data_IF_920839763909
#
_entry.id   IF_920839763909
#
_cell.length_a   1.000
_cell.length_b   1.000
_cell.length_c   1.000
_cell.angle_alpha   90.00
_cell.angle_beta   90.00
_cell.angle_gamma   90.00
#
_symmetry.space_group_name_H-M   'P 1'
#
loop_
_entity.id
_entity.type
_entity.pdbx_description
1 polymer ?
#
# COMPACT_ATOMS: atom_id res chain seq x y z
N UNK A 1 -5.17 -31.01 -65.97
CA UNK A 1 -3.77 -30.76 -65.30
C UNK A 1 -3.57 -29.04 -65.75
N UNK A 2 -4.08 -28.50 -64.29
CA UNK A 2 -3.63 -27.30 -64.08
C UNK A 2 -3.00 -26.91 -63.06
N UNK A 3 -1.80 -26.21 -63.04
CA UNK A 3 -0.70 -26.34 -61.99
C UNK A 3 -1.33 -25.11 -61.75
N UNK A 4 -1.78 -24.08 -60.76
CA UNK A 4 -2.01 -23.03 -60.15
C UNK A 4 -0.47 -22.43 -59.37
N UNK A 5 -0.35 -21.29 -59.50
CA UNK A 5 1.23 -20.92 -58.64
C UNK A 5 0.12 -20.33 -56.89
N UNK A 6 1.50 -20.85 -56.33
CA UNK A 6 1.42 -20.53 -54.87
C UNK A 6 2.20 -18.91 -54.82
N UNK A 7 1.44 -17.95 -54.51
CA UNK A 7 2.45 -16.80 -54.61
C UNK A 7 2.71 -16.64 -52.95
N UNK A 8 4.24 -16.65 -52.64
CA UNK A 8 4.46 -16.43 -51.20
C UNK A 8 4.74 -15.13 -50.75
N UNK A 9 3.75 -15.01 -49.73
CA UNK A 9 3.74 -13.32 -49.51
C UNK A 9 4.67 -13.44 -48.35
N UNK A 10 5.69 -12.08 -48.56
CA UNK A 10 6.46 -12.30 -47.53
C UNK A 10 6.08 -11.73 -46.49
N UNK A 11 6.29 -11.73 -45.09
CA UNK A 11 6.34 -10.89 -43.80
C UNK A 11 7.23 -9.99 -44.16
N UNK A 12 6.23 -9.09 -42.88
CA UNK A 12 6.08 -8.06 -42.53
C UNK A 12 7.27 -8.30 -41.80
N UNK A 13 8.74 -7.56 -41.40
CA UNK A 13 9.53 -7.37 -40.55
C UNK A 13 9.34 -6.44 -39.05
N UNK A 14 8.62 -7.74 -38.20
CA UNK A 14 8.32 -6.14 -37.00
C UNK A 14 9.68 -5.24 -36.33
N UNK A 15 9.50 -4.17 -36.11
CA UNK A 15 10.15 -3.44 -36.02
C UNK A 15 10.69 -4.07 -34.74
N UNK A 16 12.01 -4.13 -33.89
CA UNK A 16 12.54 -4.25 -32.73
C UNK A 16 11.67 -2.95 -31.75
N UNK A 17 11.11 -3.16 -30.82
CA UNK A 17 10.49 -2.84 -29.89
C UNK A 17 11.20 -1.35 -29.61
N UNK A 18 11.16 -0.73 -28.85
CA UNK A 18 11.69 0.55 -28.39
C UNK A 18 12.84 0.19 -27.18
N UNK A 19 13.66 0.07 -27.08
CA UNK A 19 14.58 0.31 -25.83
C UNK A 19 14.59 1.39 -24.80
N UNK A 20 13.62 0.80 -23.65
CA UNK A 20 13.25 1.45 -22.70
C UNK A 20 14.70 2.09 -21.74
N UNK A 21 14.66 3.53 -21.20
CA UNK A 21 16.11 3.98 -21.04
C UNK A 21 15.61 3.62 -19.69
N UNK A 22 17.59 3.10 -19.38
CA UNK A 22 18.22 2.89 -18.56
C UNK A 22 17.87 3.46 -17.26
N UNK A 23 17.64 4.94 -17.34
CA UNK A 23 18.52 5.62 -16.04
C UNK A 23 17.47 6.89 -16.30
N UNK A 24 17.52 7.72 -14.92
CA UNK A 24 16.18 8.46 -14.94
C UNK A 24 17.14 9.83 -15.63
N UNK A 25 18.34 9.92 -16.10
CA UNK A 25 18.95 11.10 -16.83
C UNK A 25 18.50 10.70 -18.24
N UNK A 26 18.62 9.71 -18.60
CA UNK A 26 17.99 9.57 -20.25
C UNK A 26 16.57 9.55 -20.68
N UNK A 27 15.90 9.86 -19.37
CA UNK A 27 14.46 10.33 -19.34
C UNK A 27 14.14 11.91 -19.32
N UNK A 28 15.61 12.64 -19.25
CA UNK A 28 15.37 13.75 -19.69
C UNK A 28 15.53 14.40 -17.96
N UNK A 29 15.31 13.74 -16.83
CA UNK A 29 15.19 14.38 -15.23
C UNK A 29 16.35 15.39 -15.33
N UNK A 30 16.27 16.52 -14.52
CA UNK A 30 17.99 17.02 -14.32
C UNK A 30 18.30 16.46 -13.43
N UNK A 31 19.75 16.68 -13.06
CA UNK A 31 20.62 16.20 -12.23
C UNK A 31 20.57 16.11 -10.80
N UNK A 32 19.43 17.17 -10.11
CA UNK A 32 19.61 17.55 -8.88
C UNK A 32 18.72 16.53 -8.49
N UNK A 33 17.22 16.22 -9.16
CA UNK A 33 16.42 15.07 -8.82
C UNK A 33 16.77 13.22 -9.18
N UNK A 34 17.96 13.44 -10.42
CA UNK A 34 18.56 12.28 -10.10
C UNK A 34 19.56 11.76 -8.72
N UNK A 35 20.40 12.69 -8.77
CA UNK A 35 20.95 12.75 -7.28
C UNK A 35 20.16 12.68 -5.97
N UNK A 36 18.84 13.03 -5.90
CA UNK A 36 17.92 12.89 -5.15
C UNK A 36 17.51 11.40 -5.31
N UNK A 37 17.38 10.75 -6.25
CA UNK A 37 16.77 9.25 -6.89
C UNK A 37 17.71 8.71 -6.55
N UNK A 38 19.36 8.97 -6.30
CA UNK A 38 20.13 7.75 -5.76
C UNK A 38 20.23 8.05 -4.46
N UNK A 39 20.25 8.77 -3.61
CA UNK A 39 19.73 8.91 -2.46
C UNK A 39 18.68 7.79 -1.99
N UNK A 40 17.50 8.03 -2.23
CA UNK A 40 16.48 7.37 -2.48
C UNK A 40 16.61 5.72 -2.76
N UNK A 41 17.99 5.16 -3.49
CA UNK A 41 18.36 3.97 -3.62
C UNK A 41 17.28 3.79 -5.15
N UNK A 42 16.41 4.98 -5.66
CA UNK A 42 16.43 4.12 -6.90
C UNK A 42 16.82 4.38 -8.25
N UNK A 43 17.85 3.25 -8.51
CA UNK A 43 19.08 3.28 -9.37
C UNK A 43 18.51 3.36 -10.89
N UNK A 44 17.48 2.59 -10.92
CA UNK A 44 16.96 2.07 -12.70
C UNK A 44 15.46 2.89 -12.47
N UNK A 45 14.86 3.58 -13.58
CA UNK A 45 13.32 3.85 -13.55
C UNK A 45 12.54 2.71 -13.79
N UNK A 46 11.85 2.37 -12.97
CA UNK A 46 10.62 1.52 -13.06
C UNK A 46 9.59 1.30 -14.63
N UNK A 47 9.29 0.11 -14.81
CA UNK A 47 8.52 0.51 -16.05
C UNK A 47 7.66 1.84 -16.93
N UNK A 48 6.66 1.87 -15.19
CA UNK A 48 5.68 3.12 -15.30
C UNK A 48 6.41 4.19 -15.45
N UNK A 49 7.15 4.76 -14.61
CA UNK A 49 8.28 5.95 -14.53
C UNK A 49 8.96 5.71 -16.33
N UNK A 50 9.48 5.09 -16.92
CA UNK A 50 10.32 5.41 -18.05
C UNK A 50 9.32 5.10 -19.36
N UNK A 51 8.11 4.78 -19.13
CA UNK A 51 6.57 4.92 -20.11
C UNK A 51 5.75 6.43 -19.84
N UNK A 52 5.67 6.85 -18.62
CA UNK A 52 5.25 8.12 -18.63
C UNK A 52 6.28 9.41 -18.27
N UNK A 53 7.08 9.64 -17.81
CA UNK A 53 7.90 10.57 -17.41
C UNK A 53 7.98 11.31 -18.71
N UNK A 54 8.19 10.65 -19.54
CA UNK A 54 8.89 11.87 -21.02
C UNK A 54 7.41 11.97 -21.85
N UNK A 55 6.08 11.49 -21.15
CA UNK A 55 5.25 12.40 -21.53
C UNK A 55 4.65 13.30 -20.79
N UNK A 56 4.67 13.34 -19.79
CA UNK A 56 4.50 14.88 -18.54
C UNK A 56 5.61 15.63 -18.80
N UNK A 57 6.80 15.06 -19.53
CA UNK A 57 7.71 16.52 -19.66
C UNK A 57 7.37 17.06 -20.98
N UNK A 58 6.86 16.25 -21.66
CA UNK A 58 6.06 17.45 -22.67
C UNK A 58 4.68 18.11 -22.31
N UNK A 59 4.61 18.31 -21.01
CA UNK A 59 3.55 18.59 -20.60
C UNK A 59 2.00 17.94 -20.77
N UNK A 60 1.59 16.25 -21.19
CA UNK A 60 0.71 16.42 -21.80
C UNK A 60 0.08 15.40 -20.27
N UNK A 61 -0.87 15.31 -20.13
CA UNK A 61 -1.83 14.88 -19.13
C UNK A 61 -1.60 13.24 -19.22
N UNK A 62 -1.87 12.86 -18.46
CA UNK A 62 -1.48 11.15 -18.23
C UNK A 62 -2.56 10.46 -17.64
N UNK A 63 -3.09 9.26 -18.33
CA UNK A 63 -3.71 8.23 -17.60
C UNK A 63 -3.08 6.86 -17.30
N UNK A 64 -2.76 6.38 -16.27
CA UNK A 64 -1.61 5.76 -16.15
C UNK A 64 -2.17 4.46 -15.57
N UNK A 65 -2.23 2.83 -15.97
CA UNK A 65 -2.71 1.88 -15.38
C UNK A 65 -1.68 1.13 -14.98
N UNK A 66 -1.11 1.28 -13.56
CA UNK A 66 -0.47 0.13 -12.78
C UNK A 66 -0.98 0.04 -11.46
N UNK A 67 -0.33 -1.11 -10.73
CA UNK A 67 -0.69 -1.79 -9.52
C UNK A 67 0.61 -0.53 -8.50
N UNK A 68 -0.28 -0.57 -7.12
CA UNK A 68 0.37 -0.04 -5.87
C UNK A 68 1.85 -1.14 -6.36
N UNK A 69 3.26 -0.27 -5.70
CA UNK A 69 4.41 -0.43 -5.48
C UNK A 69 5.15 -0.91 -7.28
N UNK A 70 4.27 -0.32 -7.89
CA UNK A 70 5.30 -0.24 -9.55
C UNK A 70 6.25 0.78 -9.36
N UNK A 71 6.14 2.01 -8.35
CA UNK A 71 7.06 3.13 -8.43
C UNK A 71 6.01 4.78 -9.15
N UNK A 72 4.55 4.14 -9.07
CA UNK A 72 3.68 5.24 -9.44
C UNK A 72 3.95 7.01 -8.83
N UNK A 73 4.71 6.78 -7.63
CA UNK A 73 4.38 8.37 -7.32
C UNK A 73 6.03 8.83 -8.09
N UNK A 74 6.87 8.11 -7.64
CA UNK A 74 7.97 9.26 -8.97
C UNK A 74 7.36 9.42 -10.14
N UNK A 75 7.14 8.42 -11.04
CA UNK A 75 6.17 8.59 -12.18
C UNK A 75 5.64 10.19 -12.42
N UNK A 76 4.94 10.32 -11.06
CA UNK A 76 4.24 11.99 -11.43
C UNK A 76 4.73 12.84 -10.44
N UNK A 77 6.02 12.36 -8.95
CA UNK A 77 6.47 14.13 -8.47
C UNK A 77 8.06 14.20 -9.21
N UNK A 78 8.71 13.39 -9.79
CA UNK A 78 9.66 14.04 -10.81
C UNK A 78 9.51 14.84 -11.83
N UNK A 79 8.60 14.63 -12.79
CA UNK A 79 8.10 16.00 -13.50
C UNK A 79 7.25 17.15 -13.03
N UNK A 80 6.78 16.96 -11.86
CA UNK A 80 6.17 17.68 -11.15
C UNK A 80 7.41 18.77 -10.37
N UNK A 81 8.52 18.18 -9.64
CA UNK A 81 9.72 19.02 -9.11
C UNK A 81 10.25 19.38 -10.25
N UNK A 82 10.60 18.58 -11.40
CA UNK A 82 11.49 19.42 -12.58
C UNK A 82 10.74 20.38 -12.71
N UNK A 83 9.43 20.53 -13.38
CA UNK A 83 9.10 22.25 -14.03
C UNK A 83 8.98 23.14 -12.69
N UNK A 84 8.82 22.71 -11.09
CA UNK A 84 9.09 23.67 -10.32
C UNK A 84 10.01 23.93 -9.96
N UNK A 85 11.33 23.31 -10.60
CA UNK A 85 12.82 23.99 -10.20
C UNK A 85 13.05 24.44 -11.92
N UNK A 86 12.33 24.65 -12.58
CA UNK A 86 13.13 24.96 -14.17
C UNK A 86 12.05 26.51 -13.76
N UNK A 87 11.01 27.01 -12.96
CA UNK A 87 10.59 27.73 -12.64
C UNK A 87 10.78 28.62 -11.09
N UNK A 88 12.00 28.74 -10.01
CA UNK A 88 12.18 28.88 -9.03
C UNK A 88 12.10 31.01 -8.95
N UNK A 89 12.32 31.31 -9.86
CA UNK A 89 11.71 32.62 -9.72
C UNK A 89 11.08 33.16 -9.28
N UNK A 90 9.82 32.13 -9.48
CA UNK A 90 8.16 32.75 -8.78
C UNK A 90 7.88 31.79 -8.03
N UNK A 91 7.30 32.34 -7.09
CA UNK A 91 6.73 32.22 -5.85
C UNK A 91 5.55 31.34 -6.15
N UNK A 92 6.00 29.55 -6.13
CA UNK A 92 4.99 29.39 -6.31
C UNK A 92 4.32 28.35 -4.75
N UNK A 93 3.57 29.03 -4.51
CA UNK A 93 2.55 28.36 -3.42
C UNK A 93 1.32 27.77 -3.66
N UNK A 94 1.06 26.42 -3.53
CA UNK A 94 -0.15 25.19 -4.16
C UNK A 94 0.26 25.22 -5.79
N UNK A 95 1.26 25.05 -6.12
CA UNK A 95 1.81 24.53 -6.90
C UNK A 95 1.16 23.12 -7.40
N UNK A 96 1.06 21.96 -6.98
CA UNK A 96 0.61 20.96 -7.56
C UNK A 96 -0.51 20.34 -6.49
N UNK A 97 -1.60 19.54 -6.24
CA UNK A 97 -2.45 19.14 -5.73
C UNK A 97 -2.85 17.44 -5.95
N UNK A 98 -2.34 16.49 -4.75
CA UNK A 98 -2.23 15.54 -4.82
C UNK A 98 -3.65 14.70 -4.20
N UNK A 99 -4.37 13.84 -4.82
CA UNK A 99 -5.80 12.90 -4.34
C UNK A 99 -5.64 11.80 -3.96
N UNK A 100 -5.58 11.30 -3.00
CA UNK A 100 -5.45 9.86 -2.25
C UNK A 100 -6.15 9.45 -1.71
N UNK A 101 -7.31 7.98 -1.74
CA UNK A 101 -8.19 7.49 -1.06
C UNK A 101 -7.84 7.10 0.57
N UNK A 102 -6.49 7.38 1.15
CA UNK A 102 -6.42 7.12 2.19
C UNK A 102 -5.54 7.89 3.35
N UNK A 103 -5.55 7.74 4.14
CA UNK A 103 -4.41 9.05 5.12
C UNK A 103 -3.55 8.46 4.76
N UNK A 104 -2.91 7.07 4.81
CA UNK A 104 -1.54 6.43 4.58
C UNK A 104 -1.27 6.96 3.61
N UNK A 105 -1.64 6.72 2.34
CA UNK A 105 -0.77 6.81 1.01
C UNK A 105 -1.08 8.11 1.15
N UNK A 106 -1.41 9.24 1.30
CA UNK A 106 -1.70 10.81 1.15
C UNK A 106 0.24 11.22 2.15
N UNK A 107 0.16 10.37 3.24
CA UNK A 107 1.08 10.95 4.04
C UNK A 107 2.35 10.06 3.63
N UNK A 108 2.40 9.08 3.13
CA UNK A 108 3.66 8.60 2.06
C UNK A 108 4.21 9.59 0.82
N UNK A 109 3.04 9.54 0.00
CA UNK A 109 3.15 10.45 -1.32
C UNK A 109 3.99 11.93 -0.69
N UNK A 110 3.49 12.23 0.32
CA UNK A 110 4.11 13.34 1.23
C UNK A 110 5.66 13.57 1.40
N UNK A 111 5.52 12.15 2.11
CA UNK A 111 7.07 11.87 2.07
C UNK A 111 8.03 11.67 1.00
N UNK A 112 7.72 11.19 0.13
CA UNK A 112 8.26 10.66 -1.40
C UNK A 112 8.39 12.47 -1.87
N UNK A 113 7.82 13.05 -1.56
CA UNK A 113 7.87 14.77 -2.33
C UNK A 113 9.29 15.34 -1.50
N UNK A 114 8.85 15.41 -0.43
CA UNK A 114 9.66 16.18 0.51
C UNK A 114 11.32 15.19 0.44
N UNK A 115 11.54 14.14 0.30
CA UNK A 115 12.54 13.57 -0.05
C UNK A 115 13.25 13.44 -1.20
N UNK A 116 12.59 13.67 -2.27
CA UNK A 116 12.82 14.20 -3.76
C UNK A 116 13.12 15.75 -3.36
N UNK A 117 12.36 16.22 -3.14
CA UNK A 117 13.06 17.43 -2.69
C UNK A 117 13.57 18.18 -1.96
N UNK A 118 13.94 17.29 -1.07
CA UNK A 118 14.79 18.28 -0.06
C UNK A 118 15.65 19.15 -0.01
N UNK A 119 16.46 19.07 -1.01
CA UNK A 119 17.84 19.88 -1.48
C UNK A 119 17.23 20.78 -2.01
N UNK A 120 16.00 21.29 -2.47
CA UNK A 120 15.19 22.27 -3.58
C UNK A 120 14.29 23.21 -2.10
N UNK A 121 14.39 23.11 -1.02
CA UNK A 121 13.73 23.59 0.21
C UNK A 121 11.80 23.31 -0.36
N UNK A 122 11.66 21.79 -1.10
CA UNK A 122 10.33 21.63 -1.51
C UNK A 122 9.56 21.81 0.02
N UNK A 123 8.23 22.03 0.27
CA UNK A 123 7.32 22.26 1.49
C UNK A 123 6.13 21.62 0.73
N UNK A 124 5.65 20.31 1.58
CA UNK A 124 4.39 19.48 1.78
C UNK A 124 3.30 20.04 2.64
N UNK A 125 2.14 19.69 2.54
CA UNK A 125 1.31 19.73 3.22
C UNK A 125 0.23 18.76 3.14
N UNK A 126 -0.28 17.69 4.28
CA UNK A 126 -0.81 16.91 4.23
C UNK A 126 -2.15 16.90 5.01
N UNK A 127 -3.26 16.80 3.87
CA UNK A 127 -4.47 17.67 4.45
C UNK A 127 -5.66 15.26 4.39
N UNK A 128 -5.34 15.24 5.63
CA UNK A 128 -5.85 14.33 6.23
C UNK A 128 -6.95 13.78 7.22
N UNK A 129 -8.12 13.14 7.34
CA UNK A 129 -8.63 13.12 8.79
C UNK A 129 -7.77 12.54 9.56
N UNK A 130 -8.90 12.79 10.87
CA UNK A 130 -7.71 11.91 12.44
C UNK A 130 -6.58 12.54 13.00
N UNK A 131 -5.75 13.98 12.01
CA UNK A 131 -4.97 14.88 12.66
C UNK A 131 -5.41 16.00 12.77
N UNK A 132 -4.94 16.57 13.83
CA UNK A 132 -5.59 17.51 14.25
C UNK A 132 -5.91 18.77 13.31
N UNK A 133 -6.95 19.42 13.34
CA UNK A 133 -7.21 20.30 12.23
C UNK A 133 -6.37 22.03 12.41
N UNK A 134 -6.91 22.18 13.27
CA UNK A 134 -5.33 23.61 13.93
C UNK A 134 -3.79 23.39 13.34
N UNK A 135 -3.18 21.99 13.25
CA UNK A 135 -1.73 21.65 12.97
C UNK A 135 -2.29 21.83 11.24
N UNK A 136 -3.26 21.61 10.22
CA UNK A 136 -3.31 21.60 9.16
C UNK A 136 -3.55 22.81 8.74
N UNK A 137 -4.45 23.43 9.46
CA UNK A 137 -4.13 24.97 9.20
C UNK A 137 -2.80 25.81 9.53
N UNK A 138 -2.50 25.61 10.20
CA UNK A 138 -0.87 26.51 10.30
C UNK A 138 0.42 25.35 9.31
N UNK A 139 0.14 24.35 8.66
CA UNK A 139 0.96 23.88 7.71
C UNK A 139 0.38 24.42 6.57
N UNK A 140 -0.89 25.21 6.27
CA UNK A 140 -1.29 25.28 4.40
C UNK A 140 -0.79 26.60 4.90
N UNK A 141 -0.26 27.47 6.11
CA UNK A 141 0.00 29.34 6.42
C UNK A 141 1.32 29.10 6.02
N UNK A 142 1.88 27.96 6.00
CA UNK A 142 3.38 28.13 5.20
C UNK A 142 3.74 28.01 4.48
N UNK A 143 2.28 28.34 2.80
CA UNK A 143 2.26 28.33 1.66
C UNK A 143 2.83 27.01 1.56
N UNK A 144 2.66 26.09 1.31
CA UNK A 144 3.45 24.61 1.00
C UNK A 144 3.21 24.51 -0.50
N UNK A 145 4.58 23.94 -1.25
CA UNK A 145 4.52 23.99 -3.05
C UNK A 145 3.18 23.06 -3.32
N UNK A 146 3.29 21.71 -2.46
CA UNK A 146 2.58 20.62 -2.49
C UNK A 146 1.29 20.18 -1.50
N UNK A 147 0.26 20.10 -2.18
CA UNK A 147 -0.35 19.83 -1.06
C UNK A 147 -0.98 18.41 -1.15
N UNK A 148 -0.92 17.45 -0.32
CA UNK A 148 -1.36 15.94 -0.63
C UNK A 148 -2.56 15.56 0.11
N UNK A 149 -3.50 15.10 0.25
CA UNK A 149 -5.03 14.83 1.13
C UNK A 149 -5.89 14.20 0.66
N UNK A 150 -6.90 13.64 1.52
CA UNK A 150 -8.00 12.53 0.73
C UNK A 150 -8.79 13.86 0.55
N UNK A 151 -9.66 13.00 -0.19
CA UNK A 151 -10.92 14.29 -0.55
C UNK A 151 -11.86 14.89 0.57
N UNK A 152 -12.03 14.19 1.61
CA UNK A 152 -13.19 15.10 2.47
C UNK A 152 -12.31 16.49 3.53
N UNK A 153 -11.46 15.80 3.73
CA UNK A 153 -10.16 16.73 4.57
C UNK A 153 -9.93 18.06 3.74
N UNK A 154 -9.59 17.50 2.22
CA UNK A 154 -9.64 18.74 1.87
C UNK A 154 -10.47 19.71 1.49
N UNK A 155 -11.73 19.02 1.20
CA UNK A 155 -12.58 19.99 0.87
C UNK A 155 -13.02 20.64 2.25
N UNK A 156 -13.56 20.09 3.09
CA UNK A 156 -12.80 20.97 4.58
C UNK A 156 -12.51 21.78 4.71
N UNK A 157 -10.99 21.87 4.60
CA UNK A 157 -10.00 22.87 3.74
C UNK A 157 -9.98 24.16 3.16
N UNK A 158 -10.42 23.65 2.12
CA UNK A 158 -11.02 25.04 1.18
C UNK A 158 -12.59 25.42 1.67
N UNK A 159 -13.41 24.54 2.16
CA UNK A 159 -14.38 25.53 2.24
C UNK A 159 -14.19 26.84 3.86
N UNK A 160 -13.50 25.82 4.66
CA UNK A 160 -13.66 26.21 6.61
C UNK A 160 -12.16 27.07 6.40
N UNK A 161 -11.11 27.20 6.10
CA UNK A 161 -9.74 27.68 6.01
C UNK A 161 -9.43 28.63 5.24
N UNK A 162 -9.66 30.31 5.98
CA UNK A 162 -9.16 31.98 4.95
C UNK A 162 -8.49 31.90 4.87
N UNK A 163 -8.37 31.85 3.67
CA UNK A 163 -7.09 32.39 2.72
C UNK A 163 -6.43 31.23 1.95
N UNK A 164 -7.24 29.84 1.93
CA UNK A 164 -6.74 29.04 1.33
C UNK A 164 -7.33 28.86 -0.04
N UNK A 165 -6.68 28.32 -0.94
CA UNK A 165 -7.34 28.16 -2.54
C UNK A 165 -6.47 27.27 -3.20
N UNK A 166 -7.00 26.67 -4.33
CA UNK A 166 -6.16 25.43 -5.38
C UNK A 166 -6.65 26.11 -6.44
N UNK A 167 -7.18 27.46 -6.70
CA UNK A 167 -7.51 28.46 -8.13
C UNK A 167 -6.51 28.58 -8.86
N UNK A 168 -5.29 28.15 -8.39
CA UNK A 168 -3.70 28.58 -9.18
C UNK A 168 -2.93 27.65 -9.48
N UNK A 169 -3.38 26.18 -8.96
CA UNK A 169 -2.52 24.86 -9.22
C UNK A 169 -2.02 25.07 -11.02
N UNK A 170 -0.66 24.37 -11.02
CA UNK A 170 -0.51 23.36 -12.23
C UNK A 170 -1.12 22.13 -12.44
N UNK A 171 -0.82 21.23 -11.47
CA UNK A 171 -1.03 20.11 -11.90
C UNK A 171 -2.16 19.67 -10.47
N UNK A 172 -2.77 18.55 -11.12
CA UNK A 172 -3.80 17.69 -10.52
C UNK A 172 -3.21 16.15 -10.42
N UNK A 173 -2.84 15.61 -9.37
CA UNK A 173 -2.58 14.18 -9.23
C UNK A 173 -4.05 13.31 -8.54
N UNK A 174 -5.06 12.48 -9.45
CA UNK A 174 -5.45 11.12 -8.64
C UNK A 174 -4.70 9.85 -8.57
N UNK A 175 -4.18 9.69 -7.73
CA UNK A 175 -4.02 8.23 -7.58
C UNK A 175 -4.69 7.50 -6.40
N UNK A 176 -4.55 5.99 -7.34
CA UNK A 176 -5.78 5.48 -7.00
C UNK A 176 -7.29 5.17 -7.18
N UNK A 177 -7.19 6.12 -8.56
CA UNK A 177 -8.72 6.78 -8.90
C UNK A 177 -9.38 6.20 -8.75
N UNK A 178 -9.92 5.01 -9.19
CA UNK A 178 -10.83 3.44 -8.92
C UNK A 178 -11.28 3.58 -7.38
N UNK A 179 -10.32 3.59 -6.28
CA UNK A 179 -10.89 3.82 -4.77
C UNK A 179 -11.38 5.45 -4.57
N UNK A 180 -10.40 6.10 -5.04
CA UNK A 180 -11.44 7.54 -5.12
C UNK A 180 -13.05 7.96 -5.37
N UNK A 181 -13.62 6.99 -6.24
CA UNK A 181 -14.35 7.06 -6.81
C UNK A 181 -15.64 6.04 -6.06
N UNK A 182 -15.00 5.59 -5.01
CA UNK A 182 -16.10 5.19 -4.13
C UNK A 182 -17.27 6.30 -3.35
N UNK A 183 -18.15 5.43 -2.74
CA UNK A 183 -19.15 6.67 -2.77
C UNK A 183 -19.24 7.77 -1.66
N UNK A 184 -17.86 6.75 -0.86
CA UNK A 184 -17.80 8.08 0.61
C UNK A 184 -16.84 9.34 -0.20
N UNK A 185 -16.70 9.39 -1.58
CA UNK A 185 -15.61 10.03 -1.84
C UNK A 185 -15.93 11.01 -2.83
N UNK A 186 -16.79 10.19 -3.52
CA UNK A 186 -17.48 10.79 -5.02
C UNK A 186 -18.20 12.07 -4.93
N UNK A 187 -19.00 12.96 -3.96
CA UNK A 187 -19.16 13.64 -3.88
C UNK A 187 -18.24 15.23 -3.72
N UNK A 188 -17.41 14.79 -2.57
CA UNK A 188 -16.57 15.38 -2.47
C UNK A 188 -14.89 15.31 -3.36
N UNK A 189 -15.23 14.69 -4.13
CA UNK A 189 -14.02 14.64 -5.35
C UNK A 189 -14.45 15.84 -6.46
N UNK A 190 -15.94 15.56 -6.75
CA UNK A 190 -16.89 16.55 -7.49
C UNK A 190 -16.61 18.02 -7.09
N UNK A 191 -16.58 18.20 -5.50
CA UNK A 191 -17.19 19.53 -5.45
C UNK A 191 -15.45 20.16 -5.40
N UNK A 192 -14.76 19.11 -5.22
CA UNK A 192 -13.29 19.75 -5.33
C UNK A 192 -12.47 20.13 -6.84
N UNK A 193 -13.44 19.45 -7.83
CA UNK A 193 -13.06 19.40 -8.87
C UNK A 193 -13.54 20.84 -9.81
N UNK A 194 -14.95 21.29 -9.16
CA UNK A 194 -15.43 22.59 -9.58
C UNK A 194 -14.23 24.15 -8.99
N UNK A 195 -13.69 23.68 -7.67
CA UNK A 195 -12.85 24.54 -7.01
C UNK A 195 -11.43 24.71 -7.87
N UNK A 196 -11.12 23.91 -8.49
CA UNK A 196 -9.52 24.08 -9.27
C UNK A 196 -9.85 24.38 -10.62
N UNK A 197 -8.96 24.92 -11.26
CA UNK A 197 -8.51 25.85 -12.60
C UNK A 197 -9.10 24.45 -13.45
N UNK A 198 -9.38 24.91 -14.95
CA UNK A 198 -9.40 23.67 -15.65
C UNK A 198 -8.32 24.02 -16.61
N UNK A 199 -7.29 24.81 -16.71
CA UNK A 199 -6.42 24.92 -16.78
C UNK A 199 -5.16 24.63 -16.59
N UNK A 200 -4.93 23.17 -16.52
CA UNK A 200 -3.82 22.58 -15.55
C UNK A 200 -3.63 21.26 -15.91
N UNK A 201 -2.84 20.27 -16.02
CA UNK A 201 -2.24 18.86 -15.90
C UNK A 201 -2.56 17.81 -15.36
N UNK A 202 -3.21 17.20 -15.94
CA UNK A 202 -3.75 15.96 -14.77
C UNK A 202 -3.22 14.62 -14.99
N UNK A 203 -2.60 14.16 -13.72
CA UNK A 203 -2.09 12.67 -13.95
C UNK A 203 -3.56 11.79 -13.23
N UNK A 204 -4.10 11.20 -13.67
CA UNK A 204 -4.80 9.55 -13.36
C UNK A 204 -3.89 8.48 -13.19
N UNK A 205 -3.61 8.08 -11.93
CA UNK A 205 -3.16 6.91 -11.94
C UNK A 205 -4.40 5.76 -11.21
N UNK A 206 -4.33 4.93 -11.13
CA UNK A 206 -5.46 3.60 -11.27
C UNK A 206 -4.73 2.12 -11.83
N UNK A 207 -5.64 1.12 -10.84
CA UNK A 207 -4.96 -0.07 -11.06
C UNK A 207 -6.12 -0.56 -11.84
N UNK A 208 -7.22 0.10 -12.05
CA UNK A 208 -8.48 -0.65 -13.16
C UNK A 208 -9.05 0.22 -13.62
N UNK A 209 -9.28 -0.18 -14.81
CA UNK A 209 -10.10 1.11 -15.87
C UNK A 209 -11.95 0.56 -16.20
N UNK A 210 -12.63 1.46 -14.57
CA UNK A 210 -13.97 0.76 -14.21
C UNK A 210 -14.54 2.27 -15.20
N UNK A 211 -15.89 1.85 -15.35
CA UNK A 211 -16.69 2.24 -16.09
C UNK A 211 -16.54 4.24 -15.18
N UNK A 212 -16.92 4.07 -13.90
CA UNK A 212 -16.24 5.38 -13.37
C UNK A 212 -15.16 6.35 -14.33
N UNK A 213 -14.53 5.23 -13.62
CA UNK A 213 -12.85 5.54 -14.23
C UNK A 213 -13.12 6.26 -15.33
N UNK A 214 -13.42 5.59 -16.15
CA UNK A 214 -13.56 5.92 -17.49
C UNK A 214 -14.20 7.31 -17.78
N UNK A 215 -15.50 7.54 -17.13
CA UNK A 215 -16.45 8.83 -16.66
C UNK A 215 -15.11 10.06 -15.91
N UNK A 216 -14.59 9.47 -15.15
CA UNK A 216 -13.52 10.91 -14.66
C UNK A 216 -12.11 11.02 -15.41
N UNK A 217 -12.08 10.32 -16.28
CA UNK A 217 -10.94 10.66 -17.47
C UNK A 217 -11.70 11.57 -18.47
N UNK A 218 -12.66 11.52 -18.80
CA UNK A 218 -13.33 12.04 -19.78
C UNK A 218 -13.58 13.69 -19.41
N UNK A 219 -13.92 13.91 -18.01
CA UNK A 219 -13.90 14.74 -17.11
C UNK A 219 -12.65 15.80 -16.65
N UNK A 220 -11.96 15.15 -16.56
CA UNK A 220 -10.84 16.08 -15.59
C UNK A 220 -9.28 16.08 -16.99
N UNK A 221 -9.56 15.24 -17.82
CA UNK A 221 -8.00 15.01 -18.92
C UNK A 221 -8.63 15.88 -20.06
N UNK A 222 -7.48 16.18 -20.64
CA UNK A 222 -7.40 16.89 -22.24
C UNK A 222 -5.93 15.98 -23.31
N UNK A 223 -6.73 15.18 -23.70
CA UNK A 223 -6.14 14.20 -24.69
C UNK A 223 -4.53 13.69 -24.13
N UNK A 224 -5.16 12.90 -23.26
CA UNK A 224 -3.92 12.20 -21.82
C UNK A 224 -3.32 11.37 -23.08
N UNK A 225 -2.02 11.23 -22.70
CA UNK A 225 -1.08 10.26 -22.95
C UNK A 225 -1.59 8.68 -22.33
N UNK A 226 -1.77 7.49 -22.73
CA UNK A 226 -2.32 6.54 -22.17
C UNK A 226 -0.46 5.73 -21.91
N UNK A 227 -0.67 5.45 -20.49
CA UNK A 227 0.42 4.16 -20.23
C UNK A 227 -0.08 2.88 -19.55
N UNK A 228 -0.22 1.43 -19.97
CA UNK A 228 -0.23 0.37 -19.68
C UNK A 228 1.03 -0.30 -18.92
N UNK A 229 1.45 -0.20 -17.73
CA UNK A 229 2.65 -1.14 -17.21
C UNK A 229 2.46 -2.51 -17.21
N UNK A 230 0.93 -3.08 -16.75
CA UNK A 230 0.86 -4.81 -17.19
C UNK A 230 -0.63 -4.77 -18.00
N UNK A 231 -0.37 -5.84 -18.18
CA UNK A 231 -1.62 -6.52 -18.97
C UNK A 231 -2.97 -6.69 -17.80
N UNK A 232 -4.30 -6.83 -18.15
CA UNK A 232 -5.33 -7.04 -17.73
C UNK A 232 -4.90 -8.29 -16.21
N UNK A 233 -5.40 -7.37 -15.16
CA UNK A 233 -5.01 -8.03 -13.91
C UNK A 233 -4.48 -8.97 -13.79
N UNK A 234 -3.09 -9.12 -14.16
CA UNK A 234 -2.18 -10.25 -13.85
C UNK A 234 -1.64 -9.58 -12.29
N UNK A 235 -0.73 -11.08 -11.68
CA UNK A 235 0.25 -10.86 -10.81
C UNK A 235 1.14 -11.27 -11.54
N UNK A 236 2.57 -10.51 -11.10
CA UNK A 236 3.89 -10.53 -11.33
C UNK A 236 4.37 -11.72 -11.34
N UNK A 237 4.98 -11.56 -12.63
CA UNK A 237 5.63 -13.23 -12.69
C UNK A 237 6.38 -13.79 -11.69
N UNK A 238 7.36 -12.87 -10.75
CA UNK A 238 8.09 -13.91 -9.86
C UNK A 238 7.17 -13.87 -8.25
N UNK A 239 6.11 -13.81 -8.73
CA UNK A 239 4.96 -13.98 -7.02
C UNK A 239 4.42 -15.31 -7.38
N UNK A 240 5.17 -16.36 -6.73
CA UNK A 240 4.87 -17.65 -6.49
C UNK A 240 3.18 -17.65 -5.58
N UNK A 241 2.34 -18.23 -5.95
CA UNK A 241 1.12 -18.21 -5.28
C UNK A 241 0.18 -19.67 -4.81
N UNK A 242 0.55 -20.01 -3.82
CA UNK A 242 -0.31 -21.30 -3.33
C UNK A 242 -1.27 -21.16 -2.56
N UNK A 243 -2.32 -22.39 -2.62
CA UNK A 243 -3.46 -22.10 -1.72
C UNK A 243 -3.53 -23.67 -0.78
N UNK A 244 -4.06 -23.70 0.42
CA UNK A 244 -4.31 -24.85 1.26
C UNK A 244 -5.90 -24.89 1.67
N UNK A 245 -6.67 -25.98 0.72
CA UNK A 245 -7.87 -26.27 1.24
C UNK A 245 -8.10 -26.96 2.40
N UNK A 246 -8.69 -26.24 3.73
CA UNK A 246 -8.69 -26.09 5.02
C UNK A 246 -10.00 -26.55 5.77
N UNK A 247 -9.73 -27.37 6.50
CA UNK A 247 -11.32 -27.09 7.19
C UNK A 247 -11.64 -25.46 8.51
N UNK A 248 -13.03 -25.32 8.07
CA UNK A 248 -12.73 -23.64 8.59
C UNK A 248 -12.61 -24.36 10.42
N UNK A 249 -12.46 -25.50 10.93
CA UNK A 249 -12.27 -25.17 12.29
C UNK A 249 -10.88 -25.35 13.02
N UNK A 250 -10.11 -25.43 11.31
CA UNK A 250 -8.34 -25.91 11.68
C UNK A 250 -7.48 -25.04 11.01
N UNK A 251 -8.29 -23.90 10.29
CA UNK A 251 -7.83 -22.37 9.56
C UNK A 251 -6.90 -22.21 10.66
N UNK A 252 -6.61 -21.72 11.87
CA UNK A 252 -5.71 -20.94 13.01
C UNK A 252 -4.21 -21.93 12.67
N UNK A 253 -4.87 -23.62 12.56
CA UNK A 253 -3.84 -24.39 12.64
C UNK A 253 -2.68 -24.79 11.38
N UNK A 254 -3.35 -24.00 10.04
CA UNK A 254 -2.77 -24.64 8.95
C UNK A 254 -2.48 -22.85 8.63
N UNK A 255 -2.43 -21.70 9.41
CA UNK A 255 -1.71 -20.35 9.36
C UNK A 255 -0.54 -20.55 10.03
N UNK A 256 -0.76 -21.25 11.25
CA UNK A 256 0.35 -21.56 12.30
C UNK A 256 1.60 -22.18 11.55
N UNK A 257 1.29 -23.17 10.95
CA UNK A 257 2.25 -24.17 10.13
C UNK A 257 2.99 -23.46 9.08
N UNK A 258 2.14 -22.59 8.41
CA UNK A 258 2.67 -21.68 7.08
C UNK A 258 3.82 -20.89 7.70
N UNK A 259 3.24 -20.30 8.85
CA UNK A 259 4.39 -19.28 9.78
C UNK A 259 5.48 -19.73 10.10
N UNK A 260 5.24 -21.35 10.79
CA UNK A 260 6.49 -21.96 11.15
C UNK A 260 7.41 -22.39 10.26
N UNK A 261 7.01 -22.50 9.22
CA UNK A 261 7.88 -23.03 7.29
C UNK A 261 8.65 -21.76 7.16
N UNK A 262 7.97 -21.09 7.74
CA UNK A 262 9.14 -19.68 7.03
C UNK A 262 8.83 -18.39 8.28
N UNK A 263 9.55 -18.88 9.29
CA UNK A 263 9.52 -17.97 10.51
C UNK A 263 10.33 -16.72 11.01
N UNK A 264 11.51 -16.61 9.49
CA UNK A 264 11.71 -15.18 9.56
C UNK A 264 11.08 -14.49 8.86
N UNK A 265 10.02 -14.71 7.74
CA UNK A 265 9.81 -14.06 7.09
C UNK A 265 8.46 -12.61 7.07
N UNK A 266 9.43 -11.85 6.59
CA UNK A 266 8.25 -10.29 6.77
C UNK A 266 7.01 -10.84 5.87
N UNK A 267 6.06 -11.02 7.09
CA UNK A 267 4.31 -11.89 6.97
C UNK A 267 3.41 -11.10 7.19
N UNK A 268 2.42 -10.85 6.17
CA UNK A 268 1.65 -9.60 6.26
C UNK A 268 0.28 -10.73 6.34
N UNK A 269 -0.89 -10.64 7.12
CA UNK A 269 -2.07 -11.50 7.18
C UNK A 269 -3.09 -10.79 6.82
N UNK A 270 -3.68 -11.04 6.07
CA UNK A 270 -5.34 -10.20 5.58
C UNK A 270 -6.68 -11.19 6.22
N UNK A 271 -7.24 -10.80 7.19
CA UNK A 271 -8.53 -10.43 7.75
C UNK A 271 -9.34 -9.97 7.59
N UNK A 272 -10.69 -10.81 7.59
CA UNK A 272 -12.33 -10.13 7.13
C UNK A 272 -12.22 -8.55 8.12
N UNK A 273 -12.29 -9.07 9.77
CA UNK A 273 -13.03 -7.56 10.32
C UNK A 273 -11.78 -6.98 11.67
N UNK A 274 -11.73 -6.10 11.65
CA UNK A 274 -11.03 -5.64 12.76
C UNK A 274 -10.91 -6.27 14.13
N UNK A 275 -12.03 -7.26 14.76
CA UNK A 275 -11.96 -7.92 15.82
C UNK A 275 -11.12 -9.31 15.65
N UNK A 276 -11.08 -9.84 14.63
CA UNK A 276 -10.64 -10.63 14.04
C UNK A 276 -8.63 -10.64 14.23
N UNK A 277 -8.61 -9.20 13.20
CA UNK A 277 -6.80 -8.68 13.58
C UNK A 277 -6.48 -9.07 15.22
N UNK A 278 -7.40 -8.56 16.08
CA UNK A 278 -6.77 -8.01 17.59
C UNK A 278 -6.69 -9.52 18.06
N UNK A 279 -7.69 -10.39 17.88
CA UNK A 279 -7.53 -11.63 18.30
C UNK A 279 -6.42 -12.55 17.24
N UNK A 280 -6.19 -12.38 16.38
CA UNK A 280 -5.04 -13.56 15.87
C UNK A 280 -3.96 -12.87 16.22
N UNK A 281 -3.26 -11.74 16.32
CA UNK A 281 -2.23 -10.86 16.99
C UNK A 281 -1.86 -11.75 18.49
N UNK A 282 -3.09 -11.35 18.95
CA UNK A 282 -3.51 -11.75 20.85
C UNK A 282 -2.93 -13.34 20.96
N UNK A 283 -2.91 -14.28 19.80
CA UNK A 283 -3.56 -15.31 19.94
C UNK A 283 -1.63 -16.16 19.27
N UNK A 284 -1.28 -15.40 18.59
CA UNK A 284 -0.04 -15.88 17.89
C UNK A 284 1.01 -15.47 18.67
N UNK A 285 1.15 -14.09 19.53
CA UNK A 285 1.65 -13.59 20.78
C UNK A 285 1.74 -14.43 21.83
N UNK A 286 0.81 -15.26 22.50
CA UNK A 286 0.53 -16.02 23.28
C UNK A 286 1.30 -17.30 22.80
N UNK A 287 1.54 -17.71 21.66
CA UNK A 287 1.98 -18.61 21.09
C UNK A 287 4.00 -18.49 21.05
N UNK A 288 3.99 -16.86 20.99
CA UNK A 288 5.65 -16.71 21.22
C UNK A 288 6.23 -15.87 19.82
N UNK A 289 4.94 -15.82 18.86
CA UNK A 289 5.28 -15.05 17.87
C UNK A 289 5.19 -13.66 17.52
N UNK A 290 5.96 -12.35 16.91
CA UNK A 290 6.16 -11.17 16.97
C UNK A 290 4.97 -10.48 15.71
N UNK A 291 3.92 -11.17 16.23
CA UNK A 291 2.51 -10.26 15.93
C UNK A 291 1.99 -8.87 16.28
N UNK A 292 1.81 -7.97 15.03
CA UNK A 292 1.22 -6.73 15.32
C UNK A 292 -0.18 -6.55 14.57
N UNK A 293 -1.09 -5.94 14.84
CA UNK A 293 -2.55 -5.81 14.25
C UNK A 293 -2.73 -4.40 14.31
N UNK A 294 -3.19 -4.33 12.46
CA UNK A 294 -3.56 -2.83 12.10
C UNK A 294 -4.92 -2.91 11.88
N UNK A 295 -5.70 -2.39 12.77
CA UNK A 295 -7.22 -2.09 11.62
C UNK A 295 -7.60 -0.43 11.89
N UNK A 296 -8.88 -0.17 11.24
CA UNK A 296 -9.06 1.18 11.00
C UNK A 296 -9.75 1.65 12.14
N UNK A 297 -9.57 1.08 13.00
CA UNK A 297 -10.18 1.22 14.93
C UNK A 297 -8.74 1.59 15.48
N UNK A 298 -8.21 1.62 15.26
CA UNK A 298 -6.85 2.41 15.95
C UNK A 298 -6.82 3.56 15.18
N UNK A 299 -6.29 4.15 16.54
CA UNK A 299 -5.63 5.88 16.43
C UNK A 299 -4.52 5.78 15.21
N UNK A 300 -4.45 7.18 14.48
CA UNK A 300 -3.08 7.13 13.34
C UNK A 300 -2.10 7.00 14.16
N UNK A 301 -1.52 7.80 15.28
CA UNK A 301 -0.47 7.50 15.76
C UNK A 301 -0.11 5.97 16.15
N UNK A 302 -1.22 5.60 16.52
CA UNK A 302 -0.73 3.42 17.14
C UNK A 302 -0.93 2.92 16.17
N UNK A 303 -1.29 3.50 14.63
CA UNK A 303 -1.10 2.85 13.29
C UNK A 303 0.20 2.83 12.73
N UNK A 304 0.59 4.10 13.04
CA UNK A 304 1.93 4.51 12.15
C UNK A 304 2.99 3.66 13.24
N UNK A 305 3.21 3.66 14.63
CA UNK A 305 4.10 2.90 15.65
C UNK A 305 3.90 1.73 15.03
N UNK A 306 3.06 0.68 14.52
CA UNK A 306 2.85 -0.50 14.16
C UNK A 306 3.53 -0.58 13.38
N UNK A 307 3.41 0.16 12.50
CA UNK A 307 4.09 -0.17 10.86
C UNK A 307 5.52 0.43 11.03
N UNK A 308 5.88 1.42 11.65
CA UNK A 308 7.19 1.64 11.78
C UNK A 308 8.39 0.02 12.50
N UNK A 309 7.22 0.05 13.82
CA UNK A 309 7.90 -1.34 14.08
C UNK A 309 7.93 -2.29 12.92
N UNK A 310 7.06 -2.99 12.34
CA UNK A 310 7.30 -3.91 11.22
C UNK A 310 8.51 -3.47 10.08
N UNK A 311 8.16 -2.06 9.94
CA UNK A 311 9.20 -1.60 8.62
C UNK A 311 10.78 -1.72 9.60
N UNK A 312 11.10 -1.88 11.10
CA UNK A 312 12.39 -1.88 11.39
C UNK A 312 12.54 -3.36 11.58
N UNK A 313 11.70 -4.06 11.83
CA UNK A 313 11.47 -5.61 11.90
C UNK A 313 11.60 -6.12 13.31
N UNK A 314 11.30 -5.20 14.11
CA UNK A 314 11.10 -5.53 15.33
C UNK A 314 9.85 -6.57 16.03
N UNK A 315 8.76 -6.39 14.73
CA UNK A 315 8.06 -7.27 14.35
C UNK A 315 7.93 -8.20 12.85
N UNK A 316 7.78 -8.98 12.75
CA UNK A 316 7.89 -9.93 11.33
C UNK A 316 6.38 -10.33 10.75
N UNK A 317 5.01 -9.90 11.97
CA UNK A 317 4.06 -10.71 11.42
C UNK A 317 3.17 -9.28 11.63
N UNK A 318 2.51 -9.16 10.55
CA UNK A 318 1.69 -7.72 10.49
C UNK A 318 -0.04 -8.33 10.43
N UNK A 319 -0.64 -7.86 10.77
CA UNK A 319 -2.37 -8.40 10.80
C UNK A 319 -2.91 -7.20 10.06
N UNK A 320 -3.74 -7.69 9.01
CA UNK A 320 -4.58 -6.24 8.86
C UNK A 320 -6.35 -6.89 7.93
N UNK A 321 -6.68 -5.69 8.13
CA UNK A 321 -8.07 -5.61 7.02
C UNK A 321 -7.14 -4.84 5.96
N UNK A 322 -8.40 -5.57 4.41
CA UNK A 322 -8.25 -4.58 3.62
C UNK A 322 -8.28 -3.31 3.81
N UNK A 323 -9.11 -2.16 4.56
CA UNK A 323 -9.44 -0.87 5.18
C UNK A 323 -8.00 -0.63 5.50
N UNK A 324 -7.38 -1.57 6.18
CA UNK A 324 -6.58 -1.05 6.78
C UNK A 324 -4.81 -1.04 6.38
N UNK A 325 -4.79 -1.80 5.38
CA UNK A 325 -3.75 -2.02 4.11
C UNK A 325 -3.50 -1.03 3.04
N UNK A 326 -5.09 -0.85 2.87
CA UNK A 326 -4.86 0.50 1.49
C UNK A 326 -4.06 1.31 1.85
N UNK A 327 -3.26 1.75 1.30
CA UNK A 327 -2.51 2.97 0.95
C UNK A 327 -0.83 2.76 1.79
N UNK A 328 -1.47 2.05 2.65
CA UNK A 328 0.48 1.12 3.10
C UNK A 328 1.45 0.69 2.26
N UNK A 329 2.04 1.93 2.07
CA UNK A 329 3.77 1.36 0.99
C UNK A 329 4.08 0.51 2.19
N UNK A 330 3.68 -0.71 2.37
CA UNK A 330 5.03 -1.76 3.10
C UNK A 330 5.60 -2.24 2.17
N UNK A 331 7.17 -1.99 2.49
CA UNK A 331 8.10 -2.17 1.68
C UNK A 331 8.94 -3.73 2.46
N UNK A 332 9.45 -4.50 1.62
CA UNK A 332 10.36 -5.38 1.97
C UNK A 332 9.08 -6.79 2.93
N UNK A 333 7.92 -6.72 2.49
CA UNK A 333 6.81 -7.97 2.72
C UNK A 333 7.37 -9.27 1.81
N UNK A 334 7.77 -10.38 2.53
CA UNK A 334 8.23 -11.49 2.07
C UNK A 334 7.29 -12.28 1.32
N UNK A 335 6.45 -12.97 2.41
CA UNK A 335 4.85 -13.42 2.52
C UNK A 335 3.94 -12.84 2.74
N UNK A 336 2.38 -12.60 1.97
CA UNK A 336 1.15 -12.66 2.26
C UNK A 336 0.62 -13.49 2.51
N UNK A 337 -0.50 -13.65 3.49
CA UNK A 337 -1.31 -14.82 3.85
C UNK A 337 -2.65 -14.18 3.79
N UNK A 338 -3.49 -14.47 2.99
CA UNK A 338 -4.76 -14.65 2.83
C UNK A 338 -5.44 -15.55 3.88
N UNK A 339 -5.79 -15.11 4.74
CA UNK A 339 -6.20 -15.83 6.19
C UNK A 339 -7.64 -16.09 5.37
N UNK A 340 -8.53 -14.50 5.33
CA UNK A 340 -10.03 -14.60 4.64
C UNK A 340 -9.57 -14.44 3.60
N UNK A 341 -10.22 -15.07 2.99
CA UNK A 341 -10.33 -14.97 1.05
C UNK A 341 -11.31 -13.45 1.09
N UNK A 342 -10.57 -12.68 -0.32
CA UNK A 342 -11.49 -11.59 -0.28
C UNK A 342 -12.68 -11.73 -1.32
N UNK A 343 -13.77 -11.15 -0.93
CA UNK A 343 -14.89 -11.37 -1.50
C UNK A 343 -15.27 -11.06 -3.23
N UNK A 344 -13.94 -9.76 -3.40
CA UNK A 344 -13.75 -9.36 -4.51
C UNK A 344 -12.28 -9.56 -5.31
N UNK A 345 -12.37 -10.32 -6.25
CA UNK A 345 -11.23 -11.00 -6.56
C UNK A 345 -10.38 -9.58 -7.25
N UNK A 346 -10.41 -8.99 -7.13
CA UNK A 346 -9.49 -7.43 -7.78
C UNK A 346 -8.60 -7.01 -6.17
N UNK A 347 -9.26 -6.96 -5.03
CA UNK A 347 -8.86 -7.27 -4.03
C UNK A 347 -7.52 -8.03 -3.36
N UNK A 348 -8.11 -9.52 -4.11
CA UNK A 348 -6.90 -10.35 -3.98
C UNK A 348 -5.22 -9.92 -4.63
N UNK A 349 -5.92 -9.20 -6.12
CA UNK A 349 -4.51 -8.74 -6.83
C UNK A 349 -4.06 -7.71 -5.88
N UNK A 350 -4.52 -6.93 -5.34
CA UNK A 350 -4.25 -5.34 -4.46
C UNK A 350 -3.44 -6.38 -3.12
N UNK A 351 -3.49 -7.66 -2.50
CA UNK A 351 -3.14 -8.18 -1.57
C UNK A 351 -2.14 -8.93 -1.34
N UNK A 352 -1.93 -9.43 -2.43
CA UNK A 352 -0.72 -10.03 -2.87
C UNK A 352 0.42 -9.11 -3.39
N UNK A 353 -0.17 -8.16 -4.07
CA UNK A 353 0.78 -6.96 -4.89
C UNK A 353 1.27 -6.45 -3.40
N UNK A 354 1.73 -7.02 -1.82
CA UNK A 354 1.88 -6.38 -1.23
C UNK A 354 3.46 -6.95 -1.37
N UNK A 355 3.56 -8.19 -1.84
CA UNK A 355 4.93 -8.82 -1.76
C UNK A 355 5.46 -8.47 -3.12
N UNK A 356 6.93 -9.04 -3.65
CA UNK A 356 7.02 -9.14 -5.27
C UNK A 356 7.53 -7.92 -5.47
N UNK A 357 7.70 -6.84 -4.73
CA UNK A 357 7.99 -5.16 -5.32
C UNK A 357 9.46 -5.12 -5.88
N UNK A 358 9.83 -4.10 -6.08
CA UNK A 358 10.72 -3.74 -7.05
C UNK A 358 11.48 -5.02 -7.43
N UNK A 359 11.35 -5.51 -7.82
CA UNK A 359 11.92 -6.68 -8.99
C UNK A 359 12.80 -8.06 -8.38
N UNK A 360 11.55 -8.05 -6.67
CA UNK A 360 12.19 -9.32 -5.91
C UNK A 360 11.09 -10.21 -6.57
N UNK A 361 11.16 -11.29 -6.16
CA UNK A 361 10.62 -12.44 -5.57
C UNK A 361 9.58 -12.32 -4.40
N UNK A 362 8.25 -12.93 -4.68
CA UNK A 362 7.39 -12.90 -3.43
C UNK A 362 6.93 -14.26 -3.32
N UNK A 363 6.44 -14.43 -2.26
CA UNK A 363 5.27 -15.50 -1.68
C UNK A 363 4.11 -15.33 -1.38
N UNK A 364 2.65 -15.96 -1.83
CA UNK A 364 1.45 -15.29 -1.18
C UNK A 364 0.80 -16.67 -1.30
N UNK A 365 0.25 -16.71 -0.01
CA UNK A 365 -0.37 -18.22 0.41
C UNK A 365 -2.29 -17.71 0.78
N UNK A 366 -3.07 -19.04 0.23
CA UNK A 366 -3.93 -18.65 0.79
C UNK A 366 -5.08 -19.83 1.75
N UNK A 367 -5.47 -19.72 2.52
CA UNK A 367 -6.29 -20.17 3.02
C UNK A 367 -7.87 -20.44 2.58
N UNK A 368 -8.12 -21.57 1.98
CA UNK A 368 -9.40 -21.60 1.40
C UNK A 368 -10.42 -22.34 2.53
N UNK A 369 -11.56 -21.94 2.86
CA UNK A 369 -12.71 -22.95 3.71
C UNK A 369 -13.36 -23.51 2.65
N UNK A 370 -13.94 -24.15 3.02
CA UNK A 370 -15.52 -24.55 2.65
C UNK A 370 -16.62 -23.98 2.64
N UNK A 371 -16.50 -22.49 2.88
CA UNK A 371 -17.67 -21.47 2.75
C UNK A 371 -16.63 -20.54 1.91
N UNK A 372 -15.40 -20.01 1.62
CA UNK A 372 -14.82 -19.25 1.08
C UNK A 372 -14.56 -19.70 -0.71
N UNK A 373 -14.76 -20.79 -1.22
CA UNK A 373 -14.08 -21.56 -1.83
C UNK A 373 -14.97 -20.97 -3.78
N UNK A 374 -15.92 -20.09 -3.13
CA UNK A 374 -16.55 -19.71 -4.20
C UNK A 374 -15.92 -18.41 -4.77
N UNK A 375 -15.50 -17.36 -3.96
CA UNK A 375 -14.67 -16.37 -3.82
C UNK A 375 -13.10 -16.71 -4.06
N UNK A 376 -12.79 -18.00 -4.08
CA UNK A 376 -11.25 -18.68 -4.50
C UNK A 376 -11.67 -18.72 -5.84
N UNK A 377 -12.61 -19.47 -6.41
CA UNK A 377 -12.73 -19.69 -7.76
C UNK A 377 -12.83 -18.46 -8.61
N UNK A 378 -13.53 -17.16 -8.40
CA UNK A 378 -13.42 -16.21 -8.88
C UNK A 378 -12.50 -15.34 -8.81
N UNK A 379 -11.50 -15.43 -8.11
CA UNK A 379 -10.18 -14.84 -8.20
C UNK A 379 -9.33 -15.86 -9.28
N UNK A 380 -9.16 -17.49 -9.84
CA UNK A 380 -8.40 -17.90 -10.56
C UNK A 380 -9.32 -17.28 -11.83
N UNK A 381 -10.18 -17.56 -11.70
CA UNK A 381 -11.18 -16.77 -13.53
C UNK A 381 -10.67 -14.73 -13.55
N UNK A 382 -10.54 -14.32 -12.67
CA UNK A 382 -10.10 -13.15 -13.37
C UNK A 382 -8.22 -13.25 -13.19
N UNK A 383 -7.65 -13.82 -12.94
CA UNK A 383 -6.05 -13.97 -13.01
C UNK A 383 -5.96 -14.85 -14.55
N UNK A 384 -6.80 -15.94 -15.01
CA UNK A 384 -6.92 -16.91 -16.19
C UNK A 384 -6.19 -17.93 -15.68
N UNK A 385 -5.80 -18.13 -14.45
CA UNK A 385 -4.95 -19.31 -14.68
C UNK A 385 -5.31 -20.14 -12.70
N UNK A 386 -5.20 -21.04 -12.81
CA UNK A 386 -5.50 -22.09 -11.92
C UNK A 386 -4.09 -21.81 -10.70
N UNK A 387 -4.56 -21.50 -9.17
CA UNK A 387 -3.62 -21.64 -8.45
C UNK A 387 -2.68 -22.94 -7.70
N UNK A 388 -1.62 -23.40 -7.32
CA UNK A 388 -1.15 -24.68 -7.12
C UNK A 388 -1.70 -24.90 -5.84
N UNK A 389 -2.80 -25.95 -5.19
CA UNK A 389 -2.66 -26.66 -4.44
C UNK A 389 -1.62 -27.18 -3.47
N UNK A 390 -1.32 -26.65 -1.92
CA UNK A 390 -0.12 -27.31 -1.50
C UNK A 390 -1.25 -28.27 -0.21
N UNK A 391 -0.29 -29.46 -0.82
CA UNK A 391 -0.25 -30.58 0.67
C UNK A 391 0.15 -30.23 1.81
N UNK A 392 -0.50 -31.12 2.71
CA UNK A 392 0.41 -31.02 4.28
C UNK A 392 -0.49 -32.45 5.11
N UNK A 393 0.52 -32.95 5.36
CA UNK A 393 -0.26 -34.02 6.54
C UNK A 393 -1.01 -33.73 7.18
N UNK A 394 -2.38 -33.86 7.08
CA UNK A 394 -3.15 -33.99 8.36
C UNK A 394 -2.58 -34.51 9.82
N UNK A 395 -1.90 -35.29 10.55
CA UNK A 395 -1.16 -35.30 11.67
C UNK A 395 -0.28 -34.29 11.65
N UNK A 396 0.39 -33.29 11.28
CA UNK A 396 1.19 -32.53 11.62
C UNK A 396 0.36 -31.24 11.60
N UNK A 397 -1.02 -30.95 11.01
CA UNK A 397 -1.61 -29.81 11.22
C UNK A 397 -2.57 -30.43 12.84
N UNK A 398 -2.52 -31.13 13.13
CA UNK A 398 -3.89 -32.04 14.43
C UNK A 398 -2.71 -31.79 15.95
N UNK A 399 -1.51 -32.11 15.60
CA UNK A 399 -0.67 -31.80 16.86
C UNK A 399 -0.64 -30.34 17.13
N UNK A 400 -1.18 -29.22 16.52
CA UNK A 400 -1.11 -27.56 16.82
C UNK A 400 -2.06 -27.27 17.31
N UNK A 401 -3.25 -28.03 17.14
CA UNK A 401 -4.41 -27.76 17.59
C UNK A 401 -5.02 -27.32 19.15
N UNK A 402 -4.19 -28.01 20.28
CA UNK A 402 -4.40 -28.11 21.20
C UNK A 402 -3.39 -26.63 21.83
N UNK A 403 -2.35 -25.86 21.75
CA UNK A 403 -1.62 -25.44 22.12
C UNK A 403 -2.58 -24.12 21.08
N UNK A 404 -2.93 -24.13 19.88
CA UNK A 404 -3.72 -22.94 19.54
C UNK A 404 -5.02 -22.43 19.96
N UNK A 405 -5.74 -23.81 20.54
CA UNK A 405 -6.85 -23.64 21.44
C UNK A 405 -7.16 -22.92 22.55
N UNK A 406 -5.73 -23.03 23.33
CA UNK A 406 -5.66 -22.30 24.65
C UNK A 406 -5.16 -21.15 24.66
N UNK A 407 -4.00 -20.61 23.27
CA UNK A 407 -3.42 -19.54 23.27
C UNK A 407 -4.77 -18.32 22.54
N UNK A 408 -5.96 -19.22 22.11
CA UNK A 408 -7.38 -18.62 21.44
C UNK A 408 -7.85 -18.31 23.33
N UNK A 409 -7.90 -19.29 23.31
CA UNK A 409 -8.57 -18.76 25.06
C UNK A 409 -8.47 -17.64 26.20
N UNK A 410 -6.72 -17.23 25.92
CA UNK A 410 -6.14 -16.80 27.07
C UNK A 410 -6.42 -15.29 26.01
N UNK A 411 -5.96 -15.11 24.62
CA UNK A 411 -6.74 -14.07 23.96
C UNK A 411 -7.92 -13.48 23.86
N UNK A 412 -9.05 -14.70 23.96
CA UNK A 412 -10.22 -14.24 24.25
C UNK A 412 -10.74 -13.23 25.44
N UNK A 413 -9.90 -14.54 26.36
CA UNK A 413 -10.22 -13.50 28.09
C UNK A 413 -9.64 -11.97 27.82
N UNK A 414 -8.61 -12.17 27.45
CA UNK A 414 -7.85 -10.42 27.34
C UNK A 414 -8.54 -9.56 26.61
N UNK A 415 -9.20 -10.13 25.63
CA UNK A 415 -10.26 -8.79 24.88
C UNK A 415 -11.46 -8.82 25.51
N UNK A 416 -12.33 -9.78 26.15
CA UNK A 416 -13.43 -9.53 27.19
C UNK A 416 -13.00 -8.51 28.87
N UNK A 417 -11.86 -8.91 28.99
CA UNK A 417 -11.35 -7.71 30.35
C UNK A 417 -10.73 -6.22 29.81
N UNK A 418 -10.39 -6.01 28.16
CA UNK A 418 -10.16 -4.93 27.94
C UNK A 418 -11.57 -4.45 27.31
N UNK A 419 -13.27 -4.58 27.19
CA UNK A 419 -13.67 -4.42 27.01
C UNK A 419 -15.09 -4.08 28.27
N UNK A 420 -14.50 -4.50 29.76
CA UNK A 420 -15.82 -4.52 30.52
C UNK A 420 -15.53 -3.04 31.49
N UNK A 421 -14.03 -2.61 31.05
CA UNK A 421 -13.63 -1.39 32.18
C UNK A 421 -14.29 -0.36 31.24
N UNK A 422 -15.11 0.23 30.32
CA UNK A 422 -15.91 1.54 30.76
C UNK A 422 -16.54 2.50 31.93
N UNK A 423 -16.37 2.14 32.34
CA UNK A 423 -16.32 2.94 33.74
C UNK A 423 -15.69 2.48 34.85
N UNK A 424 -14.59 3.75 34.98
CA UNK A 424 -13.54 3.96 35.81
C UNK A 424 -12.70 3.46 35.88
N UNK A 425 -11.54 4.20 34.72
CA UNK A 425 -10.20 4.77 35.12
C UNK A 425 -10.28 5.85 33.95
N UNK A 426 -8.74 6.96 34.77
CA UNK A 426 -8.75 8.28 33.76
C UNK A 426 -7.49 7.27 33.76
N UNK A 427 -6.80 7.70 32.38
CA UNK A 427 -6.13 8.12 31.03
C UNK A 427 -4.33 7.92 32.06
N UNK A 428 -4.04 6.42 31.47
CA UNK A 428 -2.76 5.77 31.97
C UNK A 428 -2.35 4.32 30.79
N UNK A 429 -1.25 4.70 30.34
CA UNK A 429 -0.69 3.51 29.30
C UNK A 429 -1.15 2.14 29.38
N UNK A 430 -1.84 1.84 28.30
CA UNK A 430 -1.60 0.13 28.03
C UNK A 430 -0.28 0.03 27.27
N UNK A 431 1.04 -0.80 27.43
CA UNK A 431 2.00 -1.04 27.09
C UNK A 431 1.47 -2.02 25.88
N UNK A 432 1.73 -1.31 24.99
CA UNK A 432 2.39 -2.81 24.19
C UNK A 432 3.91 -2.93 23.51
N UNK A 433 4.66 -2.78 25.33
CA UNK A 433 5.66 -3.52 25.63
C UNK A 433 5.69 -4.88 25.00
N UNK A 434 6.80 -5.20 24.27
CA UNK A 434 7.68 -7.07 24.31
C UNK A 434 8.30 -7.16 24.72
N UNK A 435 7.68 -7.58 26.03
CA UNK A 435 9.46 -8.12 26.80
C UNK A 435 10.49 -8.41 26.29
N UNK A 436 11.43 -8.01 26.38
CA UNK A 436 12.83 -8.99 25.78
C UNK A 436 13.15 -9.22 26.76
N UNK A 437 12.98 -10.52 26.36
CA UNK A 437 13.89 -12.18 27.08
C UNK A 437 15.28 -11.93 26.21
N UNK A 438 16.11 -10.88 26.84
CA UNK A 438 17.52 -11.24 26.56
C UNK A 438 17.90 -11.95 27.92
N UNK A 439 19.16 -12.96 27.46
CA UNK A 439 19.97 -13.74 28.74
C UNK A 439 19.95 -13.23 29.70
N UNK A 440 20.26 -13.32 31.14
CA UNK A 440 20.66 -13.10 31.99
C UNK A 440 20.55 -14.72 33.16
N UNK A 441 21.61 -15.98 32.80
CA UNK A 441 22.04 -16.60 33.92
C UNK A 441 22.72 -16.08 34.86
N UNK A 442 22.11 -15.62 36.21
CA UNK A 442 22.70 -15.70 37.15
C UNK A 442 22.95 -16.41 38.47
N UNK A 443 24.19 -17.54 38.37
CA UNK A 443 24.16 -18.33 39.66
C UNK A 443 23.67 -18.13 40.90
N UNK A 444 22.85 -18.95 41.67
CA UNK A 444 22.64 -19.01 43.15
C UNK A 444 24.32 -19.05 43.63
N UNK A 445 24.57 -18.44 44.47
CA UNK A 445 25.59 -18.79 45.80
C UNK A 445 24.86 -18.43 46.78
N UNK A 446 25.40 -19.97 47.50
CA UNK A 446 25.07 -20.13 48.83
C UNK A 446 25.17 -19.00 49.86
N UNK A 447 24.25 -19.08 51.16
CA UNK A 447 24.62 -17.92 51.76
C UNK A 447 24.48 -18.64 53.02
N UNK A 448 25.88 -19.18 53.97
CA UNK A 448 26.79 -19.19 55.35
C UNK A 448 26.20 -17.97 56.32
N UNK A 449 25.88 -17.71 57.00
CA UNK A 449 26.19 -16.69 57.76
C UNK A 449 25.55 -17.58 59.53
N UNK A 450 26.41 -17.52 60.15
CA UNK A 450 26.69 -18.41 61.96
C UNK A 450 26.27 -17.06 62.87
N UNK A 451 26.10 -17.21 64.29
CA UNK A 451 26.36 -16.21 65.01
C UNK A 451 24.96 -15.18 65.58
N UNK A 452 24.37 -15.68 66.82
CA UNK A 452 24.97 -16.04 67.84
C UNK A 452 24.41 -17.27 68.89
#
# INVERSE_FOLDING_TARGET
MAEEDLAVEAGEKQEPAPRLASTFAELGICKELVEACDLMGWKEPTRIQAEAIPHALQGKDLIALAQTGSGKTGAFALPILQELLENRDVQHSFFACVLSPTRELAIQIAEQFEALGSAIGLRCSVLVGGVDRMQQVLSIGKRPHIVVGTPGRLLDHLTDTKGFSLRKIKYLVLDEADKLLNVEFEKALDDILKEIPKDRRTFLFSATMTKKVNKLQRACLRNPAKVEASSKYSTVDSLKQEFYLVPSDYKDCYLLHVLNERRDSMSMIFVRTCESTRLLALMLRNLGLKAMSISGQMSQDKRLGALNRFKAKDCNILICTDVASRGLDIQGVDMVINYDIPMNSKDYVHRVGRTARAGRSGYAVSLVNQYEAHWFKLIEQLLGKEIDQCKVDPDEIMILKEPISDAKRIALTKMKDSGGHKKRRKVGDDDDEVEDHSHSKRSKSFKKSNRR
#
